data_IF_805775851513
#
_entry.id   IF_805775851513
#
_cell.length_a   1.000
_cell.length_b   1.000
_cell.length_c   1.000
_cell.angle_alpha   90.00
_cell.angle_beta   90.00
_cell.angle_gamma   90.00
#
_symmetry.space_group_name_H-M   'P 1'
#
loop_
_entity.id
_entity.type
_entity.pdbx_description
1 polymer ?
#
# COMPACT_ATOMS: atom_id res chain seq x y z
N UNK A 1 17.95 27.16 -9.40
CA UNK A 1 17.28 28.12 -8.17
C UNK A 1 16.14 26.81 -7.97
N UNK A 2 16.62 26.54 -6.48
CA UNK A 2 15.46 25.24 -6.01
C UNK A 2 14.57 26.21 -6.32
N UNK A 3 13.43 26.11 -6.33
CA UNK A 3 12.08 26.62 -6.26
C UNK A 3 11.60 25.96 -4.96
N UNK A 4 11.07 27.62 -4.29
CA UNK A 4 10.73 27.34 -3.07
C UNK A 4 9.68 25.74 -2.92
N UNK A 5 9.39 25.10 -2.23
CA UNK A 5 8.35 24.40 -1.91
C UNK A 5 7.05 24.38 -1.93
N UNK A 6 6.17 23.98 -2.44
CA UNK A 6 5.22 24.20 -2.86
C UNK A 6 4.22 23.89 -1.09
N UNK A 7 3.64 24.89 -0.41
CA UNK A 7 2.97 24.43 0.13
C UNK A 7 1.09 24.34 0.20
N UNK A 8 0.26 23.26 0.77
CA UNK A 8 -0.58 22.65 -0.05
C UNK A 8 -1.95 22.75 1.18
N UNK A 9 -1.65 23.32 1.92
CA UNK A 9 -2.82 23.56 3.33
C UNK A 9 -1.88 23.86 5.02
N UNK A 10 -2.94 24.29 5.85
CA UNK A 10 -3.05 24.55 7.20
C UNK A 10 -3.51 22.96 7.87
N UNK A 11 -3.02 22.69 8.91
CA UNK A 11 -3.51 21.75 9.63
C UNK A 11 -3.05 21.97 10.97
N UNK A 12 -4.05 21.49 11.96
CA UNK A 12 -4.20 22.45 13.37
C UNK A 12 -2.91 21.32 14.03
N UNK A 13 -3.33 20.06 14.26
CA UNK A 13 -2.70 18.99 14.80
C UNK A 13 -2.79 17.87 13.94
N UNK A 14 -1.77 17.71 14.07
CA UNK A 14 -0.80 15.61 12.83
C UNK A 14 -0.51 14.90 14.22
N UNK A 15 -1.54 14.02 13.83
CA UNK A 15 -0.86 12.62 14.34
C UNK A 15 -0.19 11.57 13.98
N UNK A 16 1.05 11.31 13.85
CA UNK A 16 1.61 10.00 12.99
C UNK A 16 1.80 9.03 14.10
N UNK A 17 1.29 7.80 13.73
CA UNK A 17 0.72 6.63 14.81
C UNK A 17 2.14 5.60 14.08
N UNK A 18 2.84 5.24 14.34
CA UNK A 18 4.05 4.88 13.93
C UNK A 18 5.62 5.65 13.57
N UNK A 19 6.57 5.32 13.66
CA UNK A 19 7.75 6.10 13.11
C UNK A 19 9.06 5.51 12.78
N UNK A 20 8.98 3.95 11.91
CA UNK A 20 9.44 3.11 11.30
C UNK A 20 9.82 3.82 10.24
N UNK A 21 10.04 3.27 8.74
CA UNK A 21 10.58 3.56 7.86
C UNK A 21 9.77 4.63 7.33
N UNK A 22 8.65 4.65 6.89
CA UNK A 22 7.56 5.16 6.54
C UNK A 22 7.55 6.76 6.95
N UNK A 23 7.42 6.28 8.71
CA UNK A 23 6.97 7.52 9.60
C UNK A 23 8.35 8.64 9.11
N UNK A 24 9.45 7.69 9.67
CA UNK A 24 10.47 8.80 9.24
C UNK A 24 10.83 9.43 7.85
N UNK A 25 10.35 9.34 6.81
CA UNK A 25 10.61 9.59 5.69
C UNK A 25 9.13 10.45 5.47
N UNK A 26 8.21 10.53 6.15
CA UNK A 26 7.26 11.36 5.63
C UNK A 26 7.12 12.14 6.91
N UNK A 27 7.31 12.34 7.97
CA UNK A 27 7.58 13.59 8.96
C UNK A 27 8.70 14.67 8.05
N UNK A 28 9.59 14.76 7.49
CA UNK A 28 10.41 15.96 6.24
C UNK A 28 9.33 16.11 5.43
N UNK A 29 8.75 15.38 4.76
CA UNK A 29 7.84 15.53 3.67
C UNK A 29 6.44 16.56 4.34
N UNK A 30 5.95 16.13 5.40
CA UNK A 30 5.13 16.48 6.12
C UNK A 30 5.24 18.81 6.57
N UNK A 31 6.57 18.60 7.16
CA UNK A 31 7.28 20.06 7.39
C UNK A 31 7.64 20.67 6.44
N UNK A 32 7.72 20.02 5.13
CA UNK A 32 8.23 20.90 3.96
C UNK A 32 6.72 21.31 3.10
N UNK A 33 5.50 20.82 2.78
CA UNK A 33 4.90 20.91 2.73
C UNK A 33 3.25 21.62 3.44
N UNK A 34 3.31 21.09 4.29
CA UNK A 34 2.14 22.18 5.28
C UNK A 34 2.69 22.62 6.48
N UNK A 35 1.83 23.76 6.59
CA UNK A 35 1.90 24.55 7.72
C UNK A 35 0.89 23.81 9.02
N UNK A 36 1.81 23.53 10.27
CA UNK A 36 0.74 22.94 11.36
C UNK A 36 1.21 23.95 12.68
N UNK A 37 0.23 23.25 13.66
CA UNK A 37 0.74 24.22 15.08
C UNK A 37 1.59 23.20 15.87
N UNK A 38 1.25 21.51 15.76
CA UNK A 38 1.72 20.45 16.26
C UNK A 38 1.74 19.42 15.55
N UNK A 39 2.96 18.26 15.53
CA UNK A 39 2.69 17.07 15.33
C UNK A 39 2.68 16.43 16.40
N UNK A 40 2.61 15.18 16.59
CA UNK A 40 2.53 13.92 17.91
C UNK A 40 2.73 13.20 17.16
N UNK A 41 4.16 12.23 17.57
CA UNK A 41 4.51 10.98 16.97
C UNK A 41 4.44 9.75 18.49
N UNK A 42 3.20 8.75 17.57
CA UNK A 42 3.22 7.77 18.99
C UNK A 42 3.90 6.33 18.27
N UNK A 43 5.10 5.94 19.00
CA UNK A 43 5.25 4.68 18.50
C UNK A 43 5.77 3.91 19.82
N UNK A 44 6.42 2.55 20.34
CA UNK A 44 6.36 2.05 20.91
C UNK A 44 7.74 2.22 21.50
N UNK A 45 8.51 2.05 20.24
CA UNK A 45 9.88 2.15 19.68
C UNK A 45 10.66 3.98 19.88
N UNK A 46 12.15 4.03 20.60
CA UNK A 46 12.27 5.19 20.84
C UNK A 46 12.79 5.66 20.11
N UNK A 47 12.63 7.06 19.89
CA UNK A 47 12.91 8.13 18.79
C UNK A 47 13.95 8.67 18.93
N UNK A 48 14.72 8.73 18.08
CA UNK A 48 15.87 9.77 18.16
C UNK A 48 15.99 11.02 18.24
N UNK A 49 16.72 11.99 18.91
CA UNK A 49 17.28 13.17 19.07
C UNK A 49 17.73 13.22 17.61
N UNK A 50 17.34 14.60 16.28
CA UNK A 50 16.90 16.04 17.01
C UNK A 50 14.97 15.77 16.43
N UNK A 51 14.44 14.74 16.43
CA UNK A 51 13.20 14.73 16.01
C UNK A 51 12.18 15.44 16.84
N UNK A 52 12.46 15.39 17.98
CA UNK A 52 11.29 16.36 19.15
C UNK A 52 12.20 17.82 18.97
N UNK A 53 10.49 18.72 18.91
CA UNK A 53 11.05 20.01 19.13
C UNK A 53 10.05 20.76 20.11
N UNK A 54 9.79 21.99 19.83
CA UNK A 54 8.40 22.70 20.08
C UNK A 54 7.19 22.55 19.39
N UNK A 55 7.59 21.99 18.12
CA UNK A 55 6.39 21.72 17.50
C UNK A 55 6.02 20.57 17.12
N UNK A 56 7.20 19.40 17.30
CA UNK A 56 6.86 18.21 17.30
C UNK A 56 7.26 17.10 18.96
N UNK A 57 5.98 16.55 19.48
CA UNK A 57 6.14 15.68 20.61
C UNK A 57 6.44 14.20 19.74
N UNK A 58 6.71 13.45 20.88
CA UNK A 58 6.63 12.01 21.01
C UNK A 58 6.30 11.41 22.39
N UNK A 59 5.38 10.55 22.24
CA UNK A 59 4.81 9.58 23.03
C UNK A 59 4.87 8.45 22.62
N UNK A 60 5.81 7.73 23.49
CA UNK A 60 5.95 6.39 23.98
C UNK A 60 5.28 5.50 24.09
N UNK A 61 4.78 4.98 23.09
CA UNK A 61 3.78 3.86 23.45
C UNK A 61 3.15 3.00 22.32
N UNK A 62 2.72 2.18 22.64
CA UNK A 62 2.20 1.12 21.59
C UNK A 62 0.96 0.82 21.89
N UNK A 63 -0.04 1.65 20.88
CA UNK A 63 -1.46 2.14 20.40
C UNK A 63 -1.76 0.32 20.75
N UNK A 64 -2.94 -0.24 21.44
CA UNK A 64 -3.76 -1.11 21.78
C UNK A 64 -5.33 -0.46 21.74
N UNK A 65 -6.21 -1.80 21.55
CA UNK A 65 -7.75 -1.66 21.58
C UNK A 65 -8.39 -1.10 22.70
N UNK A 66 -7.30 -1.16 23.77
CA UNK A 66 -7.91 -0.32 25.13
C UNK A 66 -7.46 1.06 25.68
N UNK A 67 -6.13 1.74 24.87
CA UNK A 67 -5.99 2.76 25.31
C UNK A 67 -5.97 3.52 24.04
N UNK A 68 -6.18 3.32 22.60
CA UNK A 68 -6.26 4.12 21.38
C UNK A 68 -7.12 5.18 21.50
N UNK A 69 -8.21 5.32 22.25
CA UNK A 69 -9.23 6.01 22.16
C UNK A 69 -8.89 7.21 22.99
N UNK A 70 -8.45 6.50 24.43
CA UNK A 70 -7.85 8.23 25.29
C UNK A 70 -6.72 8.48 24.88
N UNK A 71 -5.89 7.86 23.94
CA UNK A 71 -4.42 8.58 23.52
C UNK A 71 -4.61 9.64 22.57
N UNK A 72 -6.09 9.16 21.91
CA UNK A 72 -6.49 10.27 20.37
C UNK A 72 -7.19 11.14 21.50
N UNK A 73 -7.73 11.27 21.96
CA UNK A 73 -8.06 11.98 23.01
C UNK A 73 -7.70 13.45 23.55
N UNK A 74 -6.46 12.93 23.68
CA UNK A 74 -5.24 13.86 24.50
C UNK A 74 -5.04 14.80 23.47
N UNK A 75 -4.72 14.05 22.17
CA UNK A 75 -3.93 14.73 21.15
C UNK A 75 -5.27 15.72 20.53
N UNK A 76 -6.15 15.15 20.12
CA UNK A 76 -7.37 15.61 19.09
C UNK A 76 -8.44 16.45 20.19
N UNK A 77 -8.11 17.56 20.27
CA UNK A 77 -8.78 18.46 21.09
C UNK A 77 -9.49 19.80 20.46
N UNK A 78 -10.52 19.41 19.87
CA UNK A 78 -11.20 20.71 19.46
C UNK A 78 -10.67 21.62 18.37
N UNK A 79 -10.06 20.65 17.33
CA UNK A 79 -9.29 21.46 16.22
C UNK A 79 -10.06 20.10 15.18
N UNK A 80 -9.49 21.04 14.07
CA UNK A 80 -9.51 20.01 12.53
C UNK A 80 -8.28 19.43 12.44
N UNK A 81 -7.52 17.78 12.92
CA UNK A 81 -7.14 16.87 13.14
C UNK A 81 -6.42 16.47 12.07
N UNK A 82 -5.31 15.99 11.64
CA UNK A 82 -4.60 14.68 10.76
C UNK A 82 -4.21 13.64 11.17
N UNK A 83 -5.06 12.62 11.43
CA UNK A 83 -4.28 11.32 11.88
C UNK A 83 -3.49 10.48 10.63
N UNK A 84 -2.13 9.96 11.11
CA UNK A 84 -1.32 9.78 9.44
C UNK A 84 -1.23 8.01 10.26
N UNK A 85 -1.61 7.22 10.18
CA UNK A 85 -1.42 5.51 10.50
C UNK A 85 -0.51 4.99 9.46
N UNK A 86 0.44 4.74 10.08
CA UNK A 86 1.87 4.66 9.02
C UNK A 86 2.62 3.28 10.07
N UNK A 87 1.88 2.45 11.05
CA UNK A 87 2.03 1.80 12.00
C UNK A 87 1.50 0.21 11.68
N UNK A 88 1.96 -0.72 12.41
CA UNK A 88 1.89 -2.11 12.25
C UNK A 88 0.81 -2.60 13.84
N UNK A 89 0.26 -3.57 13.68
CA UNK A 89 -0.45 -4.33 14.89
C UNK A 89 -1.45 -3.44 15.45
N UNK A 90 -1.97 -2.58 14.75
CA UNK A 90 -2.83 -1.21 14.83
C UNK A 90 -4.26 -1.37 13.95
N UNK A 91 -5.54 -1.44 14.36
CA UNK A 91 -6.72 -1.77 13.64
C UNK A 91 -6.62 -0.40 13.16
N UNK A 92 -6.64 -0.28 11.68
CA UNK A 92 -7.00 0.87 10.82
C UNK A 92 -8.24 0.83 10.87
N UNK A 93 -9.09 0.15 10.62
CA UNK A 93 -10.69 0.04 10.87
C UNK A 93 -11.01 0.85 12.07
N UNK A 94 -10.87 0.38 13.03
CA UNK A 94 -10.92 1.13 14.54
C UNK A 94 -10.99 2.77 14.88
N UNK A 95 -9.32 2.79 14.14
CA UNK A 95 -8.25 3.64 14.47
C UNK A 95 -9.16 5.19 13.33
N UNK A 96 -9.75 4.56 12.21
CA UNK A 96 -10.27 5.45 11.15
C UNK A 96 -11.77 5.77 11.51
N UNK A 97 -12.35 5.15 11.91
CA UNK A 97 -13.97 5.32 12.53
C UNK A 97 -13.96 6.20 13.46
N UNK A 98 -12.92 6.03 14.46
CA UNK A 98 -12.43 6.69 15.54
C UNK A 98 -11.96 8.39 15.63
N UNK A 99 -11.24 8.67 14.31
CA UNK A 99 -11.08 9.45 13.86
C UNK A 99 -12.10 10.48 13.05
N UNK A 100 -12.64 9.69 12.29
CA UNK A 100 -13.91 10.01 11.95
C UNK A 100 -15.10 10.27 12.58
N UNK A 101 -15.25 9.65 13.41
CA UNK A 101 -16.61 9.91 14.39
C UNK A 101 -16.22 11.78 15.25
N UNK A 102 -15.00 12.35 15.14
CA UNK A 102 -14.49 13.47 15.74
C UNK A 102 -13.87 14.67 14.25
N UNK A 103 -14.60 13.89 13.62
CA UNK A 103 -14.17 15.11 12.59
C UNK A 103 -12.47 15.57 12.28
N UNK A 104 -11.75 14.68 12.04
CA UNK A 104 -10.28 14.48 12.30
C UNK A 104 -10.13 13.34 10.96
N UNK A 105 -9.48 13.93 9.90
CA UNK A 105 -8.98 13.34 8.62
C UNK A 105 -8.20 12.31 8.96
N UNK A 106 -8.29 11.15 7.96
CA UNK A 106 -7.13 9.72 8.41
C UNK A 106 -6.75 9.36 7.36
N UNK A 107 -5.73 8.87 6.97
CA UNK A 107 -4.59 8.83 6.16
C UNK A 107 -4.48 7.12 6.69
N UNK A 108 -4.01 5.92 6.16
CA UNK A 108 -3.48 4.97 6.26
C UNK A 108 -2.55 4.03 5.14
N UNK A 109 -1.60 3.56 5.28
CA UNK A 109 -0.99 2.96 3.81
C UNK A 109 -1.86 1.53 3.50
N UNK A 110 -2.26 0.94 4.66
CA UNK A 110 -2.67 -0.71 4.53
C UNK A 110 -3.94 -0.98 5.58
N UNK A 111 -4.67 -1.87 5.52
CA UNK A 111 -5.59 -2.34 6.20
C UNK A 111 -5.16 -3.18 7.27
N UNK A 112 -4.58 -3.04 8.27
CA UNK A 112 -4.02 -3.36 9.27
C UNK A 112 -4.95 -3.97 10.43
N UNK A 113 -4.65 -5.16 11.38
CA UNK A 113 -5.38 -5.35 12.43
C UNK A 113 -4.92 -5.48 13.84
N UNK A 114 -5.26 -5.47 15.22
CA UNK A 114 -4.87 -5.29 16.21
C UNK A 114 -3.72 -6.66 16.00
N UNK A 115 -2.45 -6.33 17.17
CA UNK A 115 -1.80 -7.73 17.01
C UNK A 115 -2.08 -8.54 17.43
N UNK A 116 -1.63 -9.79 17.16
CA UNK A 116 -1.99 -10.98 16.72
C UNK A 116 -2.92 -11.51 16.17
N UNK A 117 -3.84 -11.06 15.02
CA UNK A 117 -4.64 -11.03 14.28
C UNK A 117 -3.94 -12.32 13.22
N UNK A 118 -3.20 -12.30 12.53
CA UNK A 118 -2.61 -12.60 11.33
C UNK A 118 -2.16 -13.89 11.44
N UNK A 119 -1.36 -13.95 12.86
CA UNK A 119 -1.01 -15.64 13.67
C UNK A 119 -2.17 -16.28 13.58
N UNK A 120 -3.21 -15.46 14.53
CA UNK A 120 -4.36 -16.42 14.88
C UNK A 120 -5.09 -17.63 14.04
N UNK A 121 -4.85 -18.97 14.51
CA UNK A 121 -5.20 -20.02 13.97
C UNK A 121 -6.99 -19.86 13.81
N UNK A 122 -7.55 -19.60 15.08
CA UNK A 122 -9.06 -19.62 15.36
C UNK A 122 -9.79 -18.55 14.08
N UNK A 123 -8.93 -17.64 13.61
CA UNK A 123 -9.71 -16.93 12.36
C UNK A 123 -9.38 -17.49 11.25
N UNK A 124 -10.70 -17.86 10.33
CA UNK A 124 -10.69 -18.53 9.31
C UNK A 124 -10.04 -18.11 8.11
N UNK A 125 -9.14 -18.51 7.60
CA UNK A 125 -8.36 -17.94 6.50
C UNK A 125 -8.50 -16.57 5.71
N UNK A 126 -9.85 -17.03 5.14
CA UNK A 126 -10.48 -15.68 3.96
C UNK A 126 -10.27 -14.86 5.18
N UNK A 127 -10.72 -14.12 6.08
CA UNK A 127 -11.06 -13.12 7.52
C UNK A 127 -10.07 -12.31 7.41
N UNK A 128 -8.55 -13.55 7.11
CA UNK A 128 -6.72 -13.20 7.37
C UNK A 128 -6.89 -12.47 6.34
N UNK A 129 -7.57 -12.57 4.95
CA UNK A 129 -7.15 -12.32 3.81
C UNK A 129 -7.49 -10.61 3.36
N UNK A 130 -6.81 -10.06 2.65
CA UNK A 130 -7.02 -8.46 2.42
C UNK A 130 -8.37 -8.80 2.24
N UNK A 131 -8.76 -9.56 1.22
CA UNK A 131 -10.31 -9.06 0.43
C UNK A 131 -11.03 -9.12 2.28
N UNK A 132 -11.16 -10.12 3.20
CA UNK A 132 -11.55 -10.24 4.26
C UNK A 132 -11.82 -8.63 4.95
N UNK A 133 -10.61 -8.48 5.49
CA UNK A 133 -10.31 -7.25 6.19
C UNK A 133 -10.90 -5.87 5.34
N UNK A 134 -10.55 -5.76 3.95
CA UNK A 134 -11.33 -4.99 2.87
C UNK A 134 -12.88 -5.09 2.98
N UNK A 135 -13.57 -6.06 2.92
CA UNK A 135 -14.80 -6.24 2.85
C UNK A 135 -15.53 -5.97 4.65
N UNK A 136 -14.73 -5.99 5.52
CA UNK A 136 -14.94 -6.01 7.26
C UNK A 136 -15.31 -4.37 7.00
N UNK A 137 -13.70 -3.53 6.65
CA UNK A 137 -14.17 -2.06 6.17
C UNK A 137 -15.47 -1.50 5.60
N UNK A 138 -15.39 -1.78 4.45
CA UNK A 138 -16.53 -1.58 3.40
C UNK A 138 -17.86 -1.53 4.12
N UNK A 139 -18.14 -2.94 4.90
CA UNK A 139 -19.78 -3.18 5.70
C UNK A 139 -19.56 -1.83 6.72
N UNK A 140 -18.25 -1.76 7.37
CA UNK A 140 -18.63 -0.78 8.38
C UNK A 140 -18.78 1.18 8.17
N UNK A 141 -18.18 1.38 7.20
CA UNK A 141 -18.00 2.64 6.20
C UNK A 141 -19.60 2.62 5.54
N UNK A 142 -19.97 1.78 5.06
CA UNK A 142 -21.83 1.39 4.77
C UNK A 142 -22.62 1.95 5.67
N UNK A 143 -22.17 1.34 6.97
CA UNK A 143 -23.24 1.53 8.50
C UNK A 143 -23.30 3.05 8.74
N UNK A 144 -21.66 3.29 8.85
CA UNK A 144 -22.09 4.74 9.79
C UNK A 144 -22.25 5.86 8.87
N UNK A 145 -21.82 6.00 7.58
CA UNK A 145 -22.24 7.34 6.55
C UNK A 145 -21.23 8.36 7.06
N UNK A 146 -20.01 8.22 7.75
CA UNK A 146 -19.13 9.26 7.95
C UNK A 146 -18.98 10.11 6.99
N UNK A 147 -18.55 11.73 7.25
CA UNK A 147 -18.83 12.62 6.09
C UNK A 147 -16.81 12.92 5.76
N UNK A 148 -16.32 12.97 7.36
CA UNK A 148 -15.06 13.48 7.09
C UNK A 148 -13.96 12.72 6.17
N UNK A 149 -12.94 13.04 5.76
CA UNK A 149 -12.41 12.15 4.42
C UNK A 149 -11.80 11.37 5.63
N UNK A 150 -11.27 10.09 5.21
CA UNK A 150 -10.53 9.08 5.67
C UNK A 150 -10.37 8.14 4.07
N UNK A 151 -8.82 8.22 3.98
CA UNK A 151 -8.32 7.44 3.08
C UNK A 151 -7.64 6.16 3.30
N UNK A 152 -8.17 4.82 3.11
CA UNK A 152 -7.87 3.70 3.19
C UNK A 152 -6.56 3.32 2.01
N UNK A 153 -5.35 2.85 2.40
CA UNK A 153 -4.31 1.97 1.86
C UNK A 153 -4.04 3.26 0.95
N UNK A 154 -3.22 3.94 1.20
CA UNK A 154 -2.69 5.30 -0.10
C UNK A 154 -1.32 5.62 0.17
N UNK A 155 -0.72 4.39 -0.10
CA UNK A 155 0.86 4.22 0.20
C UNK A 155 1.43 4.03 -1.70
N UNK A 156 2.01 3.81 -2.12
CA UNK A 156 2.61 3.78 -3.26
C UNK A 156 1.79 2.45 -3.65
N UNK A 157 2.13 1.75 -3.24
CA UNK A 157 1.17 0.27 -3.83
C UNK A 157 0.46 -0.20 -2.25
N UNK A 158 -0.47 -0.44 -1.91
CA UNK A 158 -1.72 0.07 -2.85
C UNK A 158 -1.42 1.65 -2.56
N UNK A 159 -2.46 2.40 -3.42
CA UNK A 159 -2.16 3.98 -3.72
C UNK A 159 -1.75 4.53 -4.99
N UNK A 160 -0.60 5.25 -5.14
CA UNK A 160 -0.05 5.60 -5.93
C UNK A 160 -0.49 4.69 -7.37
N UNK A 161 -0.76 3.15 -7.18
CA UNK A 161 -0.87 2.35 -8.55
C UNK A 161 -1.61 1.92 -9.20
N UNK A 162 -3.41 2.36 -8.02
CA UNK A 162 -4.09 2.77 -8.51
C UNK A 162 -4.43 3.83 -9.71
N UNK A 163 -3.57 5.22 -9.33
CA UNK A 163 -3.23 6.06 -10.67
C UNK A 163 -2.32 5.71 -11.48
N UNK A 164 -1.55 4.73 -11.11
CA UNK A 164 -1.35 4.41 -12.43
C UNK A 164 -2.09 4.04 -13.66
N UNK A 165 -2.73 3.43 -12.89
CA UNK A 165 -3.65 2.55 -13.80
C UNK A 165 -4.86 3.30 -14.62
N UNK A 166 -5.54 4.49 -13.97
CA UNK A 166 -6.07 5.51 -14.87
C UNK A 166 -5.31 6.18 -15.77
N UNK A 167 -3.93 6.71 -15.54
CA UNK A 167 -2.99 7.41 -16.81
C UNK A 167 -2.51 6.31 -17.86
N UNK A 168 -2.28 4.93 -17.27
CA UNK A 168 -1.76 3.75 -18.24
C UNK A 168 -3.05 3.69 -19.04
N UNK A 169 -4.47 3.55 -18.67
CA UNK A 169 -5.12 3.35 -20.16
C UNK A 169 -5.60 4.72 -20.74
N UNK A 170 -5.72 5.49 -20.23
CA UNK A 170 -5.36 6.90 -21.39
C UNK A 170 -4.50 7.38 -22.04
N UNK A 171 -3.13 6.46 -21.78
CA UNK A 171 -1.73 6.49 -22.42
C UNK A 171 -2.27 5.02 -23.62
N UNK A 172 -2.75 3.96 -22.98
CA UNK A 172 -3.28 2.81 -24.34
C UNK A 172 -4.15 3.46 -25.35
N UNK A 173 -5.11 4.02 -24.49
CA UNK A 173 -6.59 4.84 -25.73
C UNK A 173 -6.00 5.29 -26.62
N UNK A 174 -4.99 6.61 -26.25
CA UNK A 174 -4.35 7.10 -27.53
C UNK A 174 -2.89 6.34 -28.17
N UNK A 175 -2.32 5.70 -27.61
CA UNK A 175 -1.60 4.87 -28.34
C UNK A 175 -2.37 3.75 -28.96
N UNK A 176 -3.23 3.33 -29.19
CA UNK A 176 -4.00 2.22 -30.02
C UNK A 176 -5.07 2.97 -31.14
N UNK A 177 -5.13 4.46 -31.01
CA UNK A 177 -6.41 5.41 -31.70
C UNK A 177 -7.74 4.98 -30.99
N UNK A 178 -7.74 4.60 -29.91
CA UNK A 178 -9.47 4.59 -29.35
C UNK A 178 -9.94 5.80 -29.22
N UNK A 179 -10.92 5.99 -29.68
CA UNK A 179 -12.00 7.55 -29.73
C UNK A 179 -12.18 7.77 -28.14
N UNK A 180 -11.59 8.77 -27.61
CA UNK A 180 -11.64 9.06 -26.08
C UNK A 180 -12.30 10.57 -26.11
N UNK A 181 -13.26 11.28 -26.23
CA UNK A 181 -13.63 12.39 -27.04
C UNK A 181 -13.30 13.34 -25.27
N UNK A 182 -13.72 12.77 -23.68
CA UNK A 182 -13.06 13.27 -22.56
C UNK A 182 -12.63 12.15 -21.45
N UNK A 183 -11.94 12.48 -20.98
CA UNK A 183 -11.99 11.46 -19.57
C UNK A 183 -12.94 10.92 -18.74
N UNK A 184 -12.98 9.44 -18.67
CA UNK A 184 -13.74 9.02 -17.69
C UNK A 184 -13.94 9.49 -16.28
N UNK A 185 -15.08 9.96 -15.59
CA UNK A 185 -15.43 10.92 -14.42
C UNK A 185 -15.91 9.59 -13.49
N UNK A 186 -16.54 8.89 -14.04
CA UNK A 186 -16.81 7.71 -13.11
C UNK A 186 -16.72 6.98 -12.79
N UNK A 187 -16.94 5.75 -11.90
CA UNK A 187 -16.45 4.07 -11.43
C UNK A 187 -16.50 3.35 -13.17
N UNK A 188 -18.26 3.60 -13.69
CA UNK A 188 -18.77 3.01 -14.55
C UNK A 188 -18.15 3.10 -16.13
N UNK A 189 -17.71 4.32 -16.00
CA UNK A 189 -17.18 4.85 -17.32
C UNK A 189 -15.79 4.44 -17.41
N UNK A 190 -14.74 4.57 -15.95
CA UNK A 190 -13.36 3.71 -16.39
C UNK A 190 -13.44 2.04 -16.54
N UNK A 191 -14.14 2.18 -15.74
CA UNK A 191 -14.90 0.25 -16.08
C UNK A 191 -14.99 0.19 -17.89
N UNK A 192 -15.84 0.52 -18.25
CA UNK A 192 -16.59 0.56 -19.95
C UNK A 192 -15.24 0.72 -20.53
N UNK A 193 -13.88 1.62 -20.07
CA UNK A 193 -12.71 2.24 -21.07
C UNK A 193 -11.85 1.39 -21.26
N UNK A 194 -11.93 0.73 -19.83
CA UNK A 194 -10.90 -0.91 -19.56
C UNK A 194 -11.12 -2.01 -20.62
N UNK A 195 -12.81 -2.34 -20.24
CA UNK A 195 -13.27 -3.69 -21.36
C UNK A 195 -13.35 -3.03 -22.35
N UNK A 196 -13.44 -1.88 -23.20
CA UNK A 196 -13.34 -1.72 -24.70
C UNK A 196 -11.82 -1.72 -25.06
N UNK A 197 -10.92 -1.28 -24.43
CA UNK A 197 -9.88 -1.14 -24.70
C UNK A 197 -8.84 -2.57 -24.95
N UNK A 198 -9.27 -3.62 -24.47
CA UNK A 198 -9.16 -5.45 -24.27
C UNK A 198 -8.26 -5.61 -23.43
N UNK A 199 -8.61 -4.43 -21.83
CA UNK A 199 -7.57 -5.15 -20.98
C UNK A 199 -7.78 -6.06 -20.06
N UNK A 200 -7.29 -7.38 -19.88
CA UNK A 200 -7.34 -8.73 -19.50
C UNK A 200 -7.39 -8.70 -18.34
N UNK A 201 -6.04 -7.97 -17.57
CA UNK A 201 -5.77 -8.04 -16.40
C UNK A 201 -4.49 -6.79 -16.45
N UNK A 202 -4.02 -6.90 -14.91
CA UNK A 202 -3.42 -5.89 -14.68
C UNK A 202 -2.33 -6.54 -13.50
N UNK A 203 -0.79 -6.60 -13.84
CA UNK A 203 0.05 -6.90 -12.72
C UNK A 203 0.68 -5.56 -11.94
N UNK A 204 0.98 -5.71 -10.98
CA UNK A 204 1.32 -4.80 -9.70
C UNK A 204 3.00 -5.10 -10.13
N UNK A 205 3.59 -4.65 -11.31
CA UNK A 205 4.86 -5.40 -11.39
C UNK A 205 6.06 -4.18 -11.02
N UNK A 206 6.82 -4.72 -9.89
CA UNK A 206 7.84 -4.45 -9.19
C UNK A 206 8.83 -5.26 -9.08
N UNK A 207 9.91 -4.59 -9.56
CA UNK A 207 11.61 -4.94 -9.62
C UNK A 207 12.05 -3.84 -8.43
N UNK A 208 12.30 -4.01 -6.82
CA UNK A 208 13.41 -3.77 -6.43
C UNK A 208 14.70 -4.05 -6.51
N UNK A 209 15.64 -2.93 -6.77
CA UNK A 209 17.35 -3.61 -7.19
C UNK A 209 18.34 -2.80 -6.59
N UNK A 210 17.60 -2.02 -4.95
CA UNK A 210 18.52 -1.52 -4.08
C UNK A 210 19.70 -2.56 -3.72
N UNK A 211 20.47 -2.30 -3.22
CA UNK A 211 21.63 -3.16 -3.05
C UNK A 211 22.27 -2.22 -1.99
N UNK A 212 22.48 -3.01 -0.36
CA UNK A 212 23.91 -2.62 0.27
C UNK A 212 25.01 -3.15 0.11
N UNK A 213 26.07 -2.74 0.56
CA UNK A 213 27.42 -3.24 0.67
C UNK A 213 27.82 -4.44 1.40
N UNK A 214 26.99 -3.99 2.48
CA UNK A 214 26.86 -5.17 3.99
C UNK A 214 26.34 -6.64 2.99
N UNK A 215 26.81 -7.76 4.25
CA UNK A 215 25.98 -9.11 3.32
C UNK A 215 25.23 -9.60 4.66
N UNK A 216 24.21 -9.96 4.15
CA UNK A 216 23.10 -10.59 5.63
C UNK A 216 23.63 -11.99 5.57
N UNK A 217 23.87 -12.24 6.99
CA UNK A 217 23.98 -12.91 7.87
C UNK A 217 22.87 -14.55 7.53
N UNK A 218 22.95 -15.69 7.96
CA UNK A 218 22.16 -16.33 7.68
C UNK A 218 21.14 -16.52 9.19
N UNK A 219 19.83 -16.81 9.06
CA UNK A 219 18.80 -16.50 9.25
C UNK A 219 18.32 -15.48 10.17
N UNK A 220 18.91 -13.96 8.83
CA UNK A 220 18.33 -12.62 8.91
C UNK A 220 17.35 -12.14 7.90
N UNK A 221 16.10 -11.53 8.14
CA UNK A 221 15.04 -11.10 7.62
C UNK A 221 15.61 -9.30 7.26
N UNK A 222 15.96 -9.48 5.51
CA UNK A 222 16.36 -7.98 5.30
C UNK A 222 15.35 -7.72 4.20
N UNK A 223 15.09 -6.10 3.78
CA UNK A 223 14.58 -5.91 3.31
C UNK A 223 14.58 -4.26 3.22
N UNK A 224 13.68 -3.52 2.22
CA UNK A 224 13.92 -2.01 2.01
C UNK A 224 12.44 -1.47 2.24
N UNK A 225 11.81 -1.84 3.17
CA UNK A 225 10.50 -1.55 3.77
C UNK A 225 10.40 -2.64 5.14
N UNK A 226 9.05 -1.99 5.75
CA UNK A 226 8.97 -3.38 6.87
C UNK A 226 9.11 -4.65 6.91
N UNK A 227 10.12 -5.18 7.51
CA UNK A 227 9.80 -6.92 7.66
C UNK A 227 8.90 -7.41 7.72
N UNK A 228 8.24 -6.65 9.13
CA UNK A 228 7.00 -7.38 9.77
C UNK A 228 5.73 -7.45 8.55
N UNK A 229 5.57 -6.14 8.14
CA UNK A 229 4.59 -5.75 6.95
C UNK A 229 5.14 -7.15 6.11
N UNK A 230 5.96 -7.60 5.41
CA UNK A 230 6.06 -8.03 4.57
C UNK A 230 6.19 -9.33 4.30
N UNK A 231 5.84 -10.06 5.92
CA UNK A 231 6.14 -11.63 6.82
C UNK A 231 5.03 -11.39 7.10
N UNK A 232 4.11 -10.57 7.33
CA UNK A 232 2.12 -10.69 7.57
C UNK A 232 1.71 -10.77 6.23
N UNK A 233 1.99 -9.77 5.25
CA UNK A 233 1.47 -9.99 3.63
C UNK A 233 1.77 -11.24 3.21
N UNK A 234 3.09 -11.38 3.56
CA UNK A 234 3.67 -12.47 2.27
C UNK A 234 4.08 -14.48 2.94
N UNK A 235 4.09 -14.30 4.40
CA UNK A 235 4.02 -15.59 4.75
C UNK A 235 2.84 -15.95 5.71
N UNK A 236 2.28 -14.96 6.49
CA UNK A 236 1.20 -15.29 7.01
C UNK A 236 -0.21 -15.26 5.93
N UNK A 237 -0.39 -14.54 5.45
CA UNK A 237 -1.65 -14.66 4.83
C UNK A 237 -1.55 -14.86 3.27
N UNK A 238 -2.71 -15.37 2.95
CA UNK A 238 -2.81 -16.38 1.41
C UNK A 238 -2.38 -15.61 0.51
N UNK A 239 -2.13 -16.12 -0.60
CA UNK A 239 -1.81 -15.72 -2.14
C UNK A 239 -3.40 -14.99 -2.67
N UNK A 240 -3.10 -13.84 -3.35
CA UNK A 240 -5.10 -13.34 -3.45
C UNK A 240 -4.31 -12.44 -4.69
N UNK A 241 -5.11 -12.56 -5.27
CA UNK A 241 -5.72 -12.23 -6.51
C UNK A 241 -7.16 -11.56 -7.05
N UNK A 242 -7.40 -10.59 -7.76
CA UNK A 242 -8.70 -10.17 -8.46
C UNK A 242 -8.26 -11.31 -9.59
N UNK A 243 -9.68 -11.77 -9.55
CA UNK A 243 -9.91 -12.35 -10.59
C UNK A 243 -11.08 -11.99 -11.91
N UNK A 244 -10.30 -12.08 -13.11
CA UNK A 244 -11.04 -11.43 -14.15
C UNK A 244 -12.20 -12.30 -15.10
N UNK A 245 -12.64 -11.79 -15.91
CA UNK A 245 -14.02 -12.87 -16.76
C UNK A 245 -13.39 -13.48 -17.32
N UNK A 246 -12.24 -12.92 -17.98
CA UNK A 246 -11.27 -13.68 -18.92
C UNK A 246 -10.55 -15.10 -18.78
N UNK A 247 -10.14 -15.15 -17.51
CA UNK A 247 -9.57 -16.39 -16.24
C UNK A 247 -10.59 -17.56 -17.29
N UNK A 248 -9.84 -18.67 -17.80
CA UNK A 248 -10.37 -20.16 -18.33
C UNK A 248 -10.04 -21.03 -17.31
N UNK A 249 -9.11 -20.88 -16.62
CA UNK A 249 -8.68 -22.06 -15.97
C UNK A 249 -8.37 -21.64 -14.54
N UNK A 250 -8.56 -22.36 -13.55
CA UNK A 250 -8.87 -21.94 -11.73
C UNK A 250 -8.06 -23.02 -11.28
N UNK A 251 -6.76 -22.10 -10.45
CA UNK A 251 -5.96 -22.96 -9.99
C UNK A 251 -7.04 -24.02 -9.04
N UNK A 252 -6.44 -25.45 -8.69
CA UNK A 252 -6.86 -26.11 -7.97
C UNK A 252 -7.38 -25.82 -6.25
N UNK A 253 -6.16 -25.25 -5.82
CA UNK A 253 -6.33 -24.83 -4.83
C UNK A 253 -6.85 -23.35 -4.28
N UNK A 254 -7.28 -22.76 -5.21
CA UNK A 254 -8.16 -21.70 -5.24
C UNK A 254 -9.55 -21.80 -4.80
N UNK A 255 -9.45 -20.62 -4.06
CA UNK A 255 -11.20 -19.94 -3.20
C UNK A 255 -12.09 -19.52 -3.48
N UNK A 256 -12.75 -19.35 -3.68
CA UNK A 256 -14.15 -18.22 -4.00
C UNK A 256 -14.37 -17.47 -2.86
N UNK A 257 -14.46 -16.14 -2.71
CA UNK A 257 -15.05 -15.78 -1.83
C UNK A 257 -16.48 -15.83 -2.05
N UNK A 258 -17.46 -16.00 -0.82
CA UNK A 258 -18.97 -16.13 -1.01
C UNK A 258 -19.76 -15.21 -0.68
N UNK A 259 -19.09 -14.07 -0.21
CA UNK A 259 -19.61 -12.56 0.40
C UNK A 259 -18.57 -11.49 -0.02
N UNK A 260 -18.89 -10.37 0.13
CA UNK A 260 -18.45 -9.17 -0.26
C UNK A 260 -18.67 -8.65 -1.86
N UNK A 261 -17.87 -8.21 -2.59
CA UNK A 261 -17.71 -7.94 -3.76
C UNK A 261 -17.31 -8.54 -4.89
N UNK A 262 -17.14 -10.14 -4.37
CA UNK A 262 -16.77 -11.06 -5.32
C UNK A 262 -15.64 -10.97 -6.28
N UNK A 263 -14.61 -10.13 -6.09
CA UNK A 263 -13.55 -9.53 -7.15
C UNK A 263 -12.33 -10.33 -7.18
N UNK A 264 -12.05 -10.93 -6.15
CA UNK A 264 -10.70 -11.62 -5.65
C UNK A 264 -11.14 -13.44 -5.78
N UNK A 265 -10.38 -13.77 -5.61
CA UNK A 265 -9.72 -15.79 -5.24
C UNK A 265 -8.57 -15.28 -4.56
N UNK A 266 -8.58 -16.34 -3.61
CA UNK A 266 -7.10 -16.57 -2.93
C UNK A 266 -6.90 -17.78 -2.79
N UNK A 267 -5.63 -18.54 -2.81
CA UNK A 267 -5.05 -19.68 -3.13
C UNK A 267 -4.70 -20.04 -1.11
N UNK A 268 -4.93 -21.36 -0.24
CA UNK A 268 -4.52 -21.76 0.93
C UNK A 268 -2.90 -21.87 1.09
N UNK A 269 -2.09 -21.11 -0.16
CA UNK A 269 -0.69 -21.20 0.32
C UNK A 269 -0.27 -19.43 0.54
N UNK A 270 0.53 -19.23 1.74
CA UNK A 270 1.68 -17.77 1.61
C UNK A 270 1.66 -17.31 0.37
N UNK A 271 1.52 -15.93 0.38
CA UNK A 271 2.40 -14.98 -0.98
C UNK A 271 3.21 -15.62 -1.51
N UNK A 272 4.61 -15.26 -0.62
CA UNK A 272 5.85 -15.79 -0.66
C UNK A 272 5.88 -16.82 -1.69
N UNK A 273 5.00 -17.88 -1.33
CA UNK A 273 5.53 -19.31 -1.71
C UNK A 273 4.92 -19.82 -3.26
N UNK A 274 4.03 -18.62 -3.78
CA UNK A 274 3.05 -18.29 -5.10
C UNK A 274 4.46 -17.81 -5.58
N UNK A 275 4.80 -18.15 -6.97
CA UNK A 275 5.40 -16.89 -8.24
C UNK A 275 4.79 -17.20 -9.73
N UNK A 276 4.69 -16.04 -9.80
CA UNK A 276 3.96 -15.28 -11.12
C UNK A 276 5.01 -15.06 -11.78
N UNK A 277 5.01 -14.90 -13.35
CA UNK A 277 5.88 -14.84 -14.50
C UNK A 277 5.29 -13.29 -14.64
N UNK A 278 6.28 -12.15 -14.72
CA UNK A 278 5.92 -10.91 -15.00
C UNK A 278 7.13 -10.06 -15.48
N UNK A 279 6.98 -8.92 -15.71
CA UNK A 279 7.52 -8.00 -17.11
C UNK A 279 7.70 -6.96 -16.11
N UNK A 280 9.48 -5.96 -16.20
CA UNK A 280 9.39 -4.49 -15.52
C UNK A 280 10.38 -4.19 -16.89
N UNK A 281 10.32 -2.74 -17.32
CA UNK A 281 11.27 -2.38 -18.10
C UNK A 281 12.47 -2.56 -17.85
N UNK A 282 13.50 -1.82 -16.52
CA UNK A 282 14.74 -2.18 -16.71
C UNK A 282 15.42 -3.94 -16.95
N UNK A 283 14.87 -4.55 -16.58
CA UNK A 283 15.16 -6.45 -16.54
C UNK A 283 14.16 -6.91 -17.49
N UNK A 284 13.17 -6.57 -17.68
CA UNK A 284 12.11 -7.74 -19.05
C UNK A 284 11.57 -8.80 -17.72
N UNK A 285 11.25 -9.75 -18.87
CA UNK A 285 11.38 -10.82 -17.65
C UNK A 285 11.76 -11.21 -16.44
N UNK A 286 10.66 -11.52 -15.71
CA UNK A 286 11.15 -11.86 -14.34
C UNK A 286 10.27 -12.95 -13.47
N UNK A 287 10.17 -13.26 -12.61
CA UNK A 287 9.72 -13.62 -11.64
C UNK A 287 9.34 -12.90 -10.49
N UNK A 288 7.79 -12.92 -9.88
CA UNK A 288 7.53 -12.23 -8.75
C UNK A 288 6.90 -12.76 -7.65
N UNK A 289 6.69 -12.81 -6.46
CA UNK A 289 6.03 -13.55 -5.39
C UNK A 289 4.51 -13.01 -5.84
N UNK A 290 3.71 -13.71 -5.61
CA UNK A 290 2.30 -12.94 -5.52
C UNK A 290 1.54 -12.88 -3.97
N UNK A 291 2.22 -11.89 -3.70
CA UNK A 291 2.21 -11.39 -2.42
C UNK A 291 0.49 -10.93 -1.99
N UNK A 292 0.01 -10.90 -1.34
CA UNK A 292 -1.50 -10.37 -0.99
C UNK A 292 -1.33 -8.69 -0.98
N UNK A 293 -2.14 -8.22 -1.56
CA UNK A 293 -1.86 -6.65 -1.60
C UNK A 293 -3.76 -5.98 -1.79
N UNK A 294 -4.57 -5.26 -1.59
CA UNK A 294 -5.72 -4.77 -1.50
C UNK A 294 -5.70 -4.14 -2.40
N UNK A 295 -4.79 -3.49 -3.35
CA UNK A 295 -4.95 -3.01 -4.90
C UNK A 295 -5.75 -3.99 -5.67
N UNK A 296 -4.96 -5.33 -5.46
CA UNK A 296 -5.32 -6.50 -6.13
C UNK A 296 -6.70 -6.66 -6.24
N UNK A 297 -7.27 -6.61 -5.02
CA UNK A 297 -8.84 -6.44 -5.00
C UNK A 297 -9.59 -5.26 -5.61
N UNK A 298 -8.84 -4.16 -4.74
CA UNK A 298 -9.82 -2.87 -4.97
C UNK A 298 -9.89 -2.23 -6.42
N UNK A 299 -8.66 -2.47 -7.30
CA UNK A 299 -8.37 -2.75 -8.93
C UNK A 299 -9.69 -2.97 -9.25
N UNK A 300 -9.39 -4.51 -9.01
CA UNK A 300 -10.49 -5.19 -9.86
C UNK A 300 -11.66 -5.00 -9.27
N UNK A 301 -12.17 -4.93 -8.22
CA UNK A 301 -13.40 -3.97 -8.23
C UNK A 301 -13.70 -3.17 -8.85
N UNK A 302 -12.81 -1.84 -8.61
CA UNK A 302 -13.28 -0.72 -9.62
C UNK A 302 -13.96 -0.87 -10.56
N UNK A 303 -12.82 -1.50 -11.90
CA UNK A 303 -13.17 -1.81 -13.03
C UNK A 303 -14.14 -2.56 -13.40
N UNK A 304 -14.21 -3.67 -11.99
CA UNK A 304 -16.21 -4.39 -12.66
C UNK A 304 -17.11 -3.63 -13.54
N UNK A 305 -17.32 -4.40 -14.61
CA UNK A 305 -18.67 -4.11 -15.39
C UNK A 305 -19.63 -4.74 -15.16
N UNK A 306 -21.11 -4.22 -14.64
CA UNK A 306 -22.36 -5.18 -14.52
C UNK A 306 -23.41 -4.40 -16.08
N UNK A 307 -23.70 -5.53 -16.27
CA UNK A 307 -25.29 -5.65 -16.94
C UNK A 307 -25.79 -5.88 -16.69
N UNK A 308 -27.74 -5.56 -16.34
CA UNK A 308 -28.64 -5.94 -15.14
C UNK A 308 -27.56 -7.03 -13.86
N UNK A 309 -27.02 -6.47 -13.36
CA UNK A 309 -26.43 -6.68 -12.19
C UNK A 309 -25.58 -8.19 -12.37
N UNK A 310 -25.11 -8.70 -13.88
CA UNK A 310 -24.66 -9.64 -14.36
C UNK A 310 -22.66 -8.84 -14.14
N UNK A 311 -21.60 -9.63 -13.77
CA UNK A 311 -20.74 -9.20 -14.07
C UNK A 311 -19.89 -9.45 -15.35
N UNK A 312 -19.88 -8.28 -16.51
CA UNK A 312 -19.49 -8.81 -17.74
C UNK A 312 -18.11 -8.81 -18.12
N UNK A 313 -17.46 -7.88 -17.37
CA UNK A 313 -16.22 -7.38 -17.05
C UNK A 313 -15.46 -7.08 -15.92
N UNK A 314 -14.13 -7.38 -15.55
CA UNK A 314 -13.75 -7.50 -14.65
C UNK A 314 -12.20 -8.16 -15.02
N UNK A 315 -11.31 -6.96 -14.46
CA UNK A 315 -9.48 -7.46 -15.15
C UNK A 315 -9.41 -8.24 -14.08
N UNK A 316 -7.87 -9.59 -14.18
CA UNK A 316 -7.14 -9.74 -13.47
C UNK A 316 -6.65 -8.35 -12.98
N UNK A 317 -6.36 -8.77 -11.12
CA UNK A 317 -5.07 -7.75 -10.90
C UNK A 317 -4.41 -8.68 -9.57
N UNK A 318 -3.06 -8.61 -9.54
CA UNK A 318 -2.48 -9.25 -8.30
C UNK A 318 -1.12 -8.11 -8.46
N UNK A 319 -0.42 -8.75 -7.00
CA UNK A 319 0.88 -8.15 -6.92
C UNK A 319 1.92 -9.12 -7.86
N UNK A 320 3.07 -8.85 -8.62
CA UNK A 320 4.04 -9.60 -9.04
C UNK A 320 5.24 -9.30 -8.41
N UNK A 321 5.80 -9.15 -7.35
CA UNK A 321 6.95 -8.26 -6.41
C UNK A 321 8.44 -8.86 -6.84
N UNK A 322 8.98 -8.58 -7.52
CA UNK A 322 10.26 -8.57 -7.09
C UNK A 322 11.04 -7.72 -5.98
N UNK A 323 11.08 -8.37 -5.22
CA UNK A 323 11.99 -7.45 -3.42
C UNK A 323 13.47 -7.31 -4.07
N UNK A 324 13.94 -6.76 -3.52
CA UNK A 324 15.58 -6.35 -3.54
C UNK A 324 16.39 -8.04 -3.29
N UNK A 325 17.21 -8.14 -3.74
CA UNK A 325 18.16 -9.48 -2.99
C UNK A 325 18.02 -9.81 -2.18
N UNK A 326 17.97 -9.22 -1.36
CA UNK A 326 18.28 -9.65 0.03
C UNK A 326 17.07 -10.06 0.79
N UNK A 327 15.81 -9.60 0.16
CA UNK A 327 14.59 -9.94 0.79
C UNK A 327 14.23 -11.25 -0.06
N UNK A 328 14.73 -11.56 -0.82
CA UNK A 328 14.31 -12.27 -1.98
C UNK A 328 15.00 -13.40 -1.13
N UNK A 329 16.67 -13.62 -0.74
CA UNK A 329 17.51 -14.68 -0.23
C UNK A 329 16.18 -15.09 1.63
N UNK A 330 15.90 -13.94 2.03
CA UNK A 330 15.11 -13.84 3.29
C UNK A 330 14.04 -14.69 3.35
N UNK A 331 13.17 -14.12 2.27
CA UNK A 331 11.64 -14.97 2.13
C UNK A 331 12.07 -16.73 1.24
N UNK A 332 12.98 -17.28 0.59
CA UNK A 332 13.68 -18.45 -0.01
C UNK A 332 13.94 -19.06 1.49
N UNK A 333 14.52 -18.47 2.51
CA UNK A 333 15.24 -19.22 3.58
C UNK A 333 13.68 -19.10 4.27
N UNK A 334 12.90 -18.24 4.95
CA UNK A 334 12.25 -18.27 5.67
C UNK A 334 10.96 -19.28 5.38
N UNK A 335 10.65 -19.50 4.02
CA UNK A 335 10.00 -20.53 3.52
C UNK A 335 10.43 -21.82 3.35
N UNK A 336 11.38 -22.08 3.58
CA UNK A 336 12.53 -23.27 3.18
C UNK A 336 12.79 -23.75 4.68
N UNK A 337 12.78 -22.98 5.52
CA UNK A 337 12.63 -23.69 6.82
C UNK A 337 11.79 -23.66 7.82
N UNK A 338 10.41 -23.06 7.10
CA UNK A 338 9.11 -23.10 7.78
C UNK A 338 9.38 -22.46 8.68
N UNK A 339 10.47 -21.38 9.14
CA UNK A 339 10.32 -20.24 10.47
C UNK A 339 11.08 -18.85 9.67
N UNK A 340 10.12 -18.15 10.43
CA UNK A 340 10.81 -16.48 10.69
C UNK A 340 11.37 -16.44 11.90
N UNK A 341 12.90 -15.56 11.24
CA UNK A 341 13.78 -15.39 12.33
C UNK A 341 12.93 -14.27 13.53
N UNK A 342 13.70 -14.34 14.74
CA UNK A 342 13.17 -13.22 15.76
C UNK A 342 13.30 -11.41 15.29
N UNK A 343 12.28 -10.55 15.87
CA UNK A 343 12.41 -9.36 15.21
C UNK A 343 14.03 -8.83 15.77
N UNK A 344 14.81 -9.22 16.63
CA UNK A 344 16.47 -8.95 16.58
C UNK A 344 16.94 -9.13 15.85
N UNK A 345 16.71 -9.92 14.71
CA UNK A 345 17.35 -10.34 13.61
C UNK A 345 16.21 -10.02 12.51
N UNK A 346 15.63 -8.71 12.61
CA UNK A 346 15.44 -7.81 11.26
C UNK A 346 16.02 -6.55 11.00
N UNK A 347 16.14 -6.27 9.07
CA UNK A 347 16.87 -5.24 8.90
C UNK A 347 15.93 -4.52 7.86
N UNK A 348 16.03 -3.67 8.24
CA UNK A 348 15.61 -2.35 6.85
C UNK A 348 16.23 -1.75 6.67
N UNK A 349 17.18 -1.84 5.18
CA UNK A 349 18.05 -1.22 4.42
C UNK A 349 17.46 0.34 3.91
N UNK A 350 18.08 1.05 4.82
CA UNK A 350 18.12 2.60 4.51
C UNK A 350 19.14 3.15 4.06
N UNK A 351 20.44 3.90 5.45
CA UNK A 351 21.25 4.42 4.86
C UNK A 351 21.92 3.53 4.17
N UNK A 352 22.08 2.04 4.38
CA UNK A 352 23.39 1.39 3.90
C UNK A 352 23.06 0.58 2.11
N UNK A 353 21.51 1.24 2.00
CA UNK A 353 21.58 1.05 0.03
C UNK A 353 22.42 2.29 -0.54
N UNK A 354 23.15 1.44 -1.58
CA UNK A 354 24.68 2.06 -2.02
C UNK A 354 24.10 2.40 -3.34
N UNK A 355 23.26 1.94 -3.81
CA UNK A 355 22.76 2.07 -5.47
C UNK A 355 21.85 1.32 -5.90
N UNK A 356 20.91 1.47 -7.01
CA UNK A 356 19.95 0.64 -7.34
C UNK A 356 18.62 1.78 -7.00
N UNK A 357 17.29 1.18 -7.74
CA UNK A 357 16.37 1.66 -7.66
C UNK A 357 15.08 0.93 -7.07
N UNK A 358 13.78 1.65 -7.10
CA UNK A 358 12.71 1.33 -6.93
C UNK A 358 12.07 1.26 -8.32
N UNK A 359 11.66 -0.07 -9.27
CA UNK A 359 11.00 -0.01 -10.47
C UNK A 359 9.62 -0.91 -9.69
N UNK A 360 8.29 0.56 -9.73
CA UNK A 360 6.77 -0.05 -9.10
C UNK A 360 6.35 0.16 -10.37
N UNK A 361 5.14 -0.20 -11.05
CA UNK A 361 4.53 0.32 -11.67
C UNK A 361 3.48 -0.91 -11.74
N UNK A 362 2.58 -0.27 -13.04
CA UNK A 362 1.29 -1.46 -13.33
C UNK A 362 1.36 -2.08 -14.80
N UNK A 363 1.33 -3.29 -14.99
CA UNK A 363 1.61 -3.72 -16.56
C UNK A 363 0.55 -4.34 -16.69
N UNK A 364 -0.10 -3.41 -17.81
CA UNK A 364 -1.94 -3.90 -18.03
C UNK A 364 -1.50 -4.58 -19.64
N UNK A 365 -2.48 -5.74 -19.19
CA UNK A 365 -1.54 -7.26 -20.65
C UNK A 365 -3.63 -7.25 -21.15
N UNK A 366 -3.27 -7.63 -22.28
CA UNK A 366 -4.22 -8.54 -23.05
C UNK A 366 -4.97 -7.55 -23.84
N UNK A 367 -4.64 -6.36 -24.41
CA UNK A 367 -4.72 -5.69 -25.13
C UNK A 367 -4.16 -5.39 -26.52
N UNK A 368 -4.60 -4.50 -27.58
CA UNK A 368 -4.35 -5.14 -29.05
C UNK A 368 -2.63 -4.41 -29.27
N UNK A 369 -2.28 -3.98 -27.96
CA UNK A 369 -0.78 -3.92 -27.69
C UNK A 369 0.20 -4.51 -27.39
N UNK A 370 -0.11 -5.70 -26.88
CA UNK A 370 0.11 -7.36 -26.37
C UNK A 370 0.57 -6.90 -24.23
N UNK A 371 1.16 -5.77 -23.78
CA UNK A 371 1.25 -5.25 -22.87
C UNK A 371 1.56 -3.87 -22.74
N UNK A 372 1.95 -3.24 -21.46
CA UNK A 372 1.81 -1.57 -21.36
C UNK A 372 2.46 -1.39 -19.84
N UNK A 373 3.76 -1.76 -19.65
CA UNK A 373 3.91 -1.36 -18.30
C UNK A 373 4.04 0.77 -17.75
N UNK A 374 3.55 1.16 -16.96
CA UNK A 374 3.46 2.64 -16.58
C UNK A 374 4.01 2.45 -15.25
N UNK A 375 4.67 3.24 -14.77
CA UNK A 375 5.29 3.61 -13.06
C UNK A 375 6.65 4.33 -13.13
N UNK A 376 6.83 4.48 -11.87
CA UNK A 376 8.05 5.03 -11.19
C UNK A 376 9.47 4.10 -10.98
N UNK A 377 10.86 5.07 -11.90
CA UNK A 377 11.84 3.72 -11.78
C UNK A 377 12.90 5.22 -10.97
N UNK A 378 12.53 4.68 -9.61
CA UNK A 378 12.80 6.37 -8.73
C UNK A 378 14.69 5.51 -8.06
N UNK A 379 15.35 6.27 -8.31
CA UNK A 379 16.59 5.98 -8.07
C UNK A 379 17.08 6.41 -6.83
N UNK A 380 18.17 5.41 -6.08
CA UNK A 380 18.61 6.03 -4.74
C UNK A 380 19.32 7.60 -4.32
N UNK A 381 19.69 7.40 -5.62
CA UNK A 381 20.78 8.95 -5.73
C UNK A 381 19.50 10.19 -5.85
N UNK A 382 18.47 9.91 -6.95
CA UNK A 382 17.21 10.56 -6.81
C UNK A 382 16.33 11.18 -5.58
N UNK A 383 16.64 10.25 -4.78
CA UNK A 383 15.55 9.84 -3.65
C UNK A 383 16.56 10.76 -2.88
N UNK A 384 18.37 10.41 -2.24
CA UNK A 384 18.52 11.34 -1.50
C UNK A 384 18.81 13.10 -2.12
N UNK A 385 18.93 13.12 -2.99
CA UNK A 385 19.09 14.76 -3.67
C UNK A 385 17.00 15.30 -3.31
N UNK A 386 16.41 14.39 -2.95
CA UNK A 386 14.78 14.92 -2.62
C UNK A 386 14.23 15.22 -1.61
N UNK A 387 14.74 14.17 -1.03
CA UNK A 387 13.42 13.72 0.40
C UNK A 387 15.17 13.17 1.46
N UNK A 388 15.24 13.24 2.77
CA UNK A 388 15.92 12.93 3.62
C UNK A 388 15.32 11.68 4.16
N UNK A 389 16.11 10.80 5.28
CA UNK A 389 15.53 9.60 5.86
C UNK A 389 14.48 8.76 5.43
N UNK A 390 15.15 8.44 3.78
CA UNK A 390 14.77 7.31 3.22
C UNK A 390 14.85 6.73 2.33
N UNK A 391 14.97 5.48 1.94
CA UNK A 391 15.40 5.00 0.57
C UNK A 391 14.23 5.81 -0.94
N UNK A 392 14.57 4.75 -1.63
CA UNK A 392 13.50 5.05 -3.02
C UNK A 392 12.21 4.18 -2.82
N UNK A 393 12.20 3.15 -2.07
CA UNK A 393 10.91 2.49 -1.94
C UNK A 393 10.23 3.31 -0.87
N UNK A 394 10.85 3.66 0.06
CA UNK A 394 9.71 4.40 1.29
C UNK A 394 9.55 6.08 0.65
N UNK A 395 10.12 6.65 -0.55
CA UNK A 395 10.05 7.68 -0.95
C UNK A 395 8.68 7.52 -1.59
N UNK A 396 8.65 6.55 -2.09
CA UNK A 396 7.02 6.67 -3.44
C UNK A 396 6.06 6.29 -2.51
N UNK A 397 6.21 5.80 -1.63
CA UNK A 397 4.87 5.53 -0.40
C UNK A 397 5.21 6.79 0.35
N UNK A 398 6.16 7.83 1.15
CA UNK A 398 5.18 8.69 1.63
C UNK A 398 4.90 10.23 0.91
N UNK A 399 5.51 10.06 -0.48
CA UNK A 399 4.93 10.94 -1.46
C UNK A 399 3.45 10.74 -1.75
N UNK A 400 3.11 9.66 -2.18
CA UNK A 400 1.86 9.29 -1.98
C UNK A 400 1.05 9.80 -0.63
N UNK A 401 1.40 9.49 0.45
CA UNK A 401 0.73 10.32 1.35
C UNK A 401 0.58 11.22 1.11
N UNK A 402 1.55 12.04 0.78
CA UNK A 402 1.34 14.03 0.97
C UNK A 402 0.38 13.88 0.29
N UNK A 403 0.29 13.27 -0.70
CA UNK A 403 -0.80 13.67 -1.94
C UNK A 403 -2.35 13.59 -1.30
N UNK A 404 -2.17 12.11 -0.56
CA UNK A 404 -3.45 11.96 -0.56
C UNK A 404 -3.75 12.58 0.81
N UNK A 405 -2.97 13.71 1.64
CA UNK A 405 -3.32 14.68 2.71
C UNK A 405 -3.70 15.44 1.92
N UNK A 406 -2.86 16.00 0.83
CA UNK A 406 -3.52 17.10 0.14
C UNK A 406 -4.97 16.84 -0.54
N UNK A 407 -5.16 15.88 -1.11
CA UNK A 407 -6.29 15.43 -1.41
C UNK A 407 -7.68 15.54 -0.43
N UNK A 408 -7.58 15.29 0.43
CA UNK A 408 -8.67 14.91 1.87
C UNK A 408 -8.54 16.60 2.34
N UNK A 409 -7.59 17.74 2.05
CA UNK A 409 -7.98 19.01 2.31
C UNK A 409 -8.48 19.43 1.59
N UNK A 410 -8.56 19.02 -0.07
CA UNK A 410 -9.28 19.51 -1.04
C UNK A 410 -10.44 19.03 -1.10
N UNK A 411 -11.21 17.82 -0.74
CA UNK A 411 -12.03 17.11 -0.51
C UNK A 411 -12.26 16.63 0.79
N UNK A 412 -13.08 17.80 2.25
CA UNK A 412 -13.31 17.41 3.22
C UNK A 412 -14.23 16.58 4.00
#
# INVERSE_FOLDING_TARGET
>A
LMETPRVYGYINDICVIGHGSIGKGTLPLIKRHFKFDKITIIDPHPVELPEVSETVEFIQVGLTRDNFKEILDGIFVGKVGFCVNLSVGTSSSEIMQYCQAKGVFYIDTVKEEWEGYYSNEDVELWKRSNYGLREALLRDVRKHNRKTTAISCCGANPGMVSWFVKQALINLAKDIGFPLPEEPKTRNEWGKLMKDLGVKGIHIAERDTQRSNEIRDPKEFWNTWSVDGFISEGYYQPSELGWGTHEKWVPKEAVFHREGCQAAIYMTKPGMNVTVKTWCPTYGPQMGFLVTHDEAISISDYFTVKENDEVVYRPTCHYAYHPCAEAVASALEAIGSGEVPGEEKWKILEKEVVSGMDELGVLLFGHAKNAYWYGSQLDIKSTRERAPNQNATALQVTSAIIAGMTWALENP
#
